data_IF_301229626657
#
_entry.id   IF_301229626657
#
_cell.length_a   1.000
_cell.length_b   1.000
_cell.length_c   1.000
_cell.angle_alpha   90.00
_cell.angle_beta   90.00
_cell.angle_gamma   90.00
#
_symmetry.space_group_name_H-M   'P 1'
#
loop_
_entity.id
_entity.type
_entity.pdbx_description
1 polymer ?
#
# COMPACT_ATOMS: atom_id res chain seq x y z
N UNK A 1 -3.53 -0.32 -20.14
CA UNK A 1 -1.99 -0.14 -19.50
C UNK A 1 -2.16 -0.88 -17.86
N UNK A 2 -1.37 -2.11 -17.55
CA UNK A 2 -1.75 -2.79 -16.51
C UNK A 2 -0.72 -1.74 -15.35
N UNK A 3 -1.34 -1.40 -14.57
CA UNK A 3 0.27 -0.90 -13.37
C UNK A 3 -0.19 -2.48 -12.17
N UNK A 4 0.92 -2.76 -12.31
CA UNK A 4 1.06 -3.78 -11.13
C UNK A 4 1.89 -3.49 -10.07
N UNK A 5 1.09 -4.27 -8.60
CA UNK A 5 1.25 -3.38 -7.69
C UNK A 5 2.79 -4.56 -7.32
N UNK A 6 3.68 -4.28 -6.84
CA UNK A 6 4.89 -5.08 -6.06
C UNK A 6 5.33 -4.91 -5.11
N UNK A 7 5.71 -5.64 -4.52
CA UNK A 7 6.24 -5.16 -3.00
C UNK A 7 7.76 -3.76 -2.73
N UNK A 8 7.23 -3.11 -2.13
CA UNK A 8 7.90 -1.83 -2.21
C UNK A 8 7.01 -0.75 -2.97
N UNK A 9 6.34 -0.65 -3.69
CA UNK A 9 5.20 0.18 -4.39
C UNK A 9 5.16 1.12 -3.38
N UNK A 10 4.73 2.04 -3.32
CA UNK A 10 4.51 3.29 -2.80
C UNK A 10 3.00 3.35 -2.46
N UNK A 11 2.20 3.96 -1.95
CA UNK A 11 1.13 3.70 -2.04
C UNK A 11 0.90 5.09 -0.75
N UNK A 12 -0.78 5.80 -1.12
CA UNK A 12 -1.43 6.20 0.38
C UNK A 12 -2.75 5.79 -0.19
N UNK A 13 -3.53 6.62 1.33
CA UNK A 13 -4.71 6.31 1.00
C UNK A 13 -5.07 6.82 0.48
N UNK A 14 -6.73 7.18 -0.48
CA UNK A 14 -7.16 8.04 -0.95
C UNK A 14 -8.10 9.18 -0.41
N UNK A 15 -7.92 9.35 0.87
CA UNK A 15 -8.68 9.80 2.11
C UNK A 15 -7.18 10.32 2.54
N UNK A 16 -6.40 10.54 1.80
CA UNK A 16 -5.40 11.26 2.88
C UNK A 16 -4.20 10.09 3.99
N UNK A 17 -3.24 10.50 4.29
CA UNK A 17 -2.32 9.90 5.41
C UNK A 17 -1.04 9.91 4.82
N UNK A 18 -0.57 9.14 5.90
CA UNK A 18 1.00 8.61 5.35
C UNK A 18 1.13 7.95 3.94
N UNK A 19 2.48 8.10 3.42
CA UNK A 19 2.81 7.53 2.22
C UNK A 19 3.29 5.79 3.10
N UNK A 20 2.66 4.63 2.79
CA UNK A 20 2.67 3.52 2.78
C UNK A 20 3.73 2.59 1.42
N UNK A 21 4.49 1.69 2.43
CA UNK A 21 5.19 0.88 0.89
C UNK A 21 4.50 -0.18 0.93
N UNK A 22 4.06 -1.78 0.12
CA UNK A 22 3.93 -2.02 -0.29
C UNK A 22 4.54 -3.80 0.69
N UNK A 23 3.98 -3.84 1.70
CA UNK A 23 4.59 -5.53 2.14
C UNK A 23 4.68 -6.60 2.13
N UNK A 24 3.52 -6.89 1.36
CA UNK A 24 2.76 -8.05 0.44
C UNK A 24 1.48 -7.90 0.05
N UNK A 25 1.31 -8.90 -0.91
CA UNK A 25 0.25 -8.97 -1.54
C UNK A 25 0.11 -10.78 -1.82
N UNK A 26 -0.72 -11.23 -0.99
CA UNK A 26 -0.89 -12.60 -0.74
C UNK A 26 -1.86 -13.10 -2.10
N UNK A 27 -2.26 -12.12 -2.58
CA UNK A 27 -3.13 -12.66 -3.62
C UNK A 27 -3.50 -11.98 -4.72
N UNK A 28 -3.62 -12.38 -6.06
CA UNK A 28 -3.37 -11.08 -6.94
C UNK A 28 -4.67 -10.79 -7.31
N UNK A 29 -6.01 -11.68 -6.44
CA UNK A 29 -7.38 -11.68 -7.18
C UNK A 29 -7.87 -11.05 -6.33
N UNK A 30 -7.01 -10.73 -4.88
CA UNK A 30 -8.01 -9.86 -3.78
C UNK A 30 -7.51 -8.70 -4.30
N UNK A 31 -8.06 -7.85 -3.21
CA UNK A 31 -7.89 -6.61 -3.52
C UNK A 31 -7.87 -6.00 -2.08
N UNK A 32 -6.96 -6.93 -1.54
CA UNK A 32 -6.36 -6.44 0.01
C UNK A 32 -5.04 -6.71 -0.01
N UNK A 33 -4.06 -5.43 0.22
CA UNK A 33 -3.13 -5.32 -0.03
C UNK A 33 -2.03 -5.17 1.56
N UNK A 34 -1.32 -5.56 2.27
CA UNK A 34 -0.64 -5.29 2.80
C UNK A 34 -0.04 -4.07 2.84
N UNK A 35 0.30 -3.04 3.91
CA UNK A 35 1.23 -1.94 3.97
C UNK A 35 1.54 -2.01 4.97
N UNK A 36 2.98 -1.17 4.89
CA UNK A 36 3.97 -0.71 6.13
C UNK A 36 4.14 0.36 5.91
N UNK A 37 4.46 1.26 7.15
CA UNK A 37 4.72 2.74 6.93
C UNK A 37 5.67 2.99 8.79
N UNK A 38 6.46 3.99 8.65
CA UNK A 38 6.93 4.49 9.87
C UNK A 38 6.35 5.81 10.62
N UNK A 39 6.01 5.61 11.88
CA UNK A 39 5.24 6.85 12.51
C UNK A 39 6.06 6.57 14.04
N UNK A 40 6.50 7.99 14.17
CA UNK A 40 7.14 8.57 15.30
C UNK A 40 8.09 7.18 15.70
N UNK A 41 9.24 6.57 14.90
CA UNK A 41 10.07 5.80 15.23
C UNK A 41 9.54 4.19 15.09
N UNK A 42 8.21 3.96 15.13
CA UNK A 42 7.44 2.30 14.29
C UNK A 42 7.45 2.05 13.58
N UNK A 43 7.58 0.99 13.17
CA UNK A 43 6.50 0.59 12.09
C UNK A 43 5.53 0.12 12.35
N UNK A 44 4.71 0.55 11.51
CA UNK A 44 3.12 0.28 11.79
C UNK A 44 2.80 -0.68 10.60
N UNK A 45 1.89 -1.48 10.63
CA UNK A 45 1.36 -2.27 9.49
C UNK A 45 -0.30 -2.46 9.57
N UNK A 46 -0.80 -2.51 8.28
CA UNK A 46 -2.12 -2.94 8.12
C UNK A 46 -2.36 -3.29 6.77
N UNK A 47 -3.79 -3.40 5.88
CA UNK A 47 -4.42 -4.17 5.21
C UNK A 47 -5.34 -3.39 4.99
N UNK A 48 -5.42 -3.33 3.23
CA UNK A 48 -6.40 -1.74 2.86
C UNK A 48 -6.70 -2.32 1.49
N UNK A 49 -8.17 -1.72 0.99
CA UNK A 49 -8.28 -2.92 0.08
C UNK A 49 -7.71 -1.69 -1.19
N UNK A 50 -7.47 -2.57 -2.26
CA UNK A 50 -6.61 -1.62 -3.69
C UNK A 50 -7.53 -0.23 -3.95
N UNK A 51 -8.81 -0.71 -3.91
CA UNK A 51 -9.39 0.35 -4.57
C UNK A 51 -9.76 2.09 -3.44
N UNK A 52 -8.64 1.61 -2.27
CA UNK A 52 -8.72 2.69 -0.95
C UNK A 52 -7.52 3.24 -1.68
N UNK A 53 -6.42 2.91 -2.16
CA UNK A 53 -5.47 3.65 -2.33
C UNK A 53 -4.58 3.92 -3.80
N UNK A 54 -3.90 4.94 -3.58
CA UNK A 54 -3.26 5.46 -4.45
C UNK A 54 -1.58 5.24 -4.57
N UNK A 55 -1.86 4.65 -5.88
CA UNK A 55 -0.27 3.97 -6.19
C UNK A 55 0.63 5.44 -6.38
N UNK A 56 1.35 5.90 -5.61
CA UNK A 56 2.51 6.82 -5.66
C UNK A 56 3.32 6.60 -6.81
N UNK A 57 3.65 7.10 -8.05
CA UNK A 57 4.90 6.79 -8.95
C UNK A 57 5.52 7.97 -8.45
N UNK A 58 7.29 7.65 -8.97
CA UNK A 58 8.33 8.08 -8.69
C UNK A 58 8.53 8.98 -9.95
#
# INVERSE_FOLDING_TARGET
MDIKLEKGTLVMLKSGGPIMSVSDMRDQSDSIISCEWFRDGELKRDAFNLENLIIICP
#
